data_IF_248586881197
#
_entry.id   IF_248586881197
#
_cell.length_a   1.000
_cell.length_b   1.000
_cell.length_c   1.000
_cell.angle_alpha   90.00
_cell.angle_beta   90.00
_cell.angle_gamma   90.00
#
_symmetry.space_group_name_H-M   'P 1'
#
loop_
_entity.id
_entity.type
_entity.pdbx_description
1 polymer ?
#
# COMPACT_ATOMS: atom_id res chain seq x y z
N UNK A 1 31.84 -0.14 -15.94
CA UNK A 1 30.15 0.40 -15.72
C UNK A 1 29.92 -0.35 -14.19
N UNK A 2 30.48 0.77 -13.29
CA UNK A 2 30.19 0.64 -12.27
C UNK A 2 28.69 1.02 -11.76
N UNK A 3 27.80 0.23 -11.85
CA UNK A 3 26.26 0.62 -11.20
C UNK A 3 26.42 0.98 -10.12
N UNK A 4 26.15 1.93 -9.41
CA UNK A 4 26.37 2.97 -8.17
C UNK A 4 25.27 1.81 -7.46
N UNK A 5 25.35 0.89 -6.38
CA UNK A 5 24.56 0.28 -5.62
C UNK A 5 23.70 1.49 -5.02
N UNK A 6 22.31 1.75 -5.36
CA UNK A 6 21.57 2.39 -4.71
C UNK A 6 21.30 1.27 -3.19
N UNK A 7 21.83 2.33 -2.36
CA UNK A 7 21.35 1.79 -0.65
C UNK A 7 19.98 2.21 -0.49
N UNK A 8 18.81 1.22 -0.84
CA UNK A 8 17.60 1.91 -0.13
C UNK A 8 17.53 1.79 1.65
N UNK A 9 17.06 3.14 1.99
CA UNK A 9 17.03 3.14 3.23
C UNK A 9 15.70 3.06 3.54
N UNK A 10 14.84 2.48 5.28
CA UNK A 10 13.88 2.59 5.26
C UNK A 10 13.28 4.21 5.84
N UNK A 11 12.04 4.46 5.43
CA UNK A 11 11.25 5.62 5.40
C UNK A 11 11.72 6.35 6.75
N UNK A 12 11.44 7.46 7.26
CA UNK A 12 11.07 7.85 8.60
C UNK A 12 10.50 9.36 8.50
N UNK A 13 9.44 9.43 9.36
CA UNK A 13 8.55 10.50 9.57
C UNK A 13 8.56 11.30 10.69
N UNK A 14 8.24 12.68 10.78
CA UNK A 14 8.13 13.00 12.16
C UNK A 14 7.05 13.06 13.07
N UNK A 15 6.38 12.21 12.62
CA UNK A 15 4.68 11.96 13.05
C UNK A 15 4.46 10.20 13.24
N UNK A 16 5.92 9.88 13.66
CA UNK A 16 5.87 8.05 13.67
C UNK A 16 5.74 7.30 13.29
N UNK A 17 5.11 6.41 12.88
CA UNK A 17 4.81 5.11 12.35
C UNK A 17 3.88 5.64 11.14
N UNK A 18 3.63 5.45 9.55
CA UNK A 18 2.96 5.58 8.79
C UNK A 18 2.57 4.36 8.33
N UNK A 19 1.57 3.11 8.42
CA UNK A 19 1.57 2.27 7.80
C UNK A 19 0.39 1.92 7.12
N UNK A 20 1.00 1.42 5.75
CA UNK A 20 0.25 1.32 4.70
C UNK A 20 -0.02 -0.62 4.82
N UNK A 21 -1.63 -0.78 5.14
CA UNK A 21 -1.79 -2.56 5.47
C UNK A 21 -2.81 -2.61 3.63
N UNK A 22 -2.59 -4.55 3.14
CA UNK A 22 -3.27 -4.81 2.39
C UNK A 22 -3.66 -6.52 2.65
N UNK A 23 -4.33 -6.98 1.96
CA UNK A 23 -4.09 -8.84 1.59
C UNK A 23 -4.19 -8.65 0.04
N UNK A 24 -3.44 -9.58 -0.21
CA UNK A 24 -3.05 -9.45 -1.85
C UNK A 24 -3.25 -11.60 -1.79
N UNK A 25 -3.49 -11.46 -3.30
CA UNK A 25 -3.79 -13.01 -3.50
C UNK A 25 -3.11 -12.99 -5.32
N UNK A 26 -2.47 -13.57 -5.88
CA UNK A 26 -1.69 -13.50 -7.03
C UNK A 26 -1.56 -11.93 -7.83
N UNK A 27 -1.17 -11.00 -7.44
CA UNK A 27 -0.69 -9.88 -7.45
C UNK A 27 0.68 -9.75 -7.83
N UNK A 28 1.46 -10.53 -8.62
CA UNK A 28 2.63 -10.64 -8.66
C UNK A 28 3.37 -9.65 -9.26
N UNK A 29 2.71 -9.26 -10.51
CA UNK A 29 3.06 -8.49 -11.87
C UNK A 29 2.35 -6.86 -11.27
N UNK A 30 1.67 -6.36 -10.21
CA UNK A 30 1.39 -5.36 -9.87
C UNK A 30 2.22 -4.99 -8.32
N UNK A 31 2.79 -6.26 -7.26
CA UNK A 31 2.84 -5.70 -6.21
C UNK A 31 4.08 -5.06 -5.85
N UNK A 32 5.13 -4.81 -6.34
CA UNK A 32 6.20 -4.35 -6.74
C UNK A 32 6.05 -2.51 -7.05
N UNK A 33 5.20 -2.41 -8.06
CA UNK A 33 4.89 -1.10 -8.03
C UNK A 33 4.10 -0.04 -6.65
N UNK A 34 3.37 -1.27 -6.80
CA UNK A 34 2.32 -0.90 -5.09
C UNK A 34 3.00 -0.92 -3.99
N UNK A 35 4.00 -1.63 -3.81
CA UNK A 35 4.86 -1.27 -2.64
C UNK A 35 5.87 -0.05 -2.48
N UNK A 36 6.12 -0.10 -3.91
CA UNK A 36 7.25 1.19 -3.73
C UNK A 36 6.62 2.67 -4.30
N UNK A 37 5.48 2.86 -4.65
CA UNK A 37 4.22 3.52 -4.61
C UNK A 37 3.89 4.46 -3.32
N UNK A 38 3.50 3.37 -2.34
CA UNK A 38 3.23 3.41 -0.83
C UNK A 38 4.43 4.19 -0.03
N UNK A 39 5.35 3.49 -0.40
CA UNK A 39 6.84 3.89 0.08
C UNK A 39 7.51 5.09 -0.72
N UNK A 40 6.97 5.40 -1.77
CA UNK A 40 7.63 6.89 -2.71
C UNK A 40 6.67 7.89 -1.96
N UNK A 41 5.77 7.56 -1.23
CA UNK A 41 4.70 8.64 -1.38
C UNK A 41 4.84 9.24 0.46
N UNK A 42 5.28 8.31 1.06
CA UNK A 42 6.31 8.78 1.87
C UNK A 42 5.56 7.64 3.69
N UNK A 43 4.95 6.44 3.38
CA UNK A 43 4.61 5.16 4.48
C UNK A 43 5.60 4.91 4.70
N UNK A 44 6.04 5.05 5.96
CA UNK A 44 7.72 4.07 6.75
C UNK A 44 7.91 2.95 6.57
N UNK A 45 5.74 2.24 6.52
CA UNK A 45 5.82 0.87 6.83
C UNK A 45 4.94 0.14 5.84
N UNK A 46 5.17 -0.55 5.33
CA UNK A 46 4.23 -1.95 4.12
C UNK A 46 3.81 -3.03 4.56
N UNK A 47 2.51 -2.87 5.42
CA UNK A 47 2.55 -4.60 5.44
C UNK A 47 1.36 -5.41 4.29
N UNK A 48 1.97 -6.45 4.44
CA UNK A 48 0.80 -7.09 3.18
C UNK A 48 0.89 -8.85 3.68
N UNK A 49 -0.43 -8.89 3.82
CA UNK A 49 -1.36 -10.47 4.39
C UNK A 49 -1.58 -11.13 2.65
N UNK A 50 -1.11 -12.09 2.09
CA UNK A 50 -1.05 -13.29 1.31
C UNK A 50 -2.20 -14.38 1.96
N UNK A 51 -2.71 -14.91 1.15
CA UNK A 51 -3.10 -16.30 0.92
C UNK A 51 -3.35 -17.27 -0.38
N UNK A 52 -2.85 -18.72 -0.37
CA UNK A 52 -3.25 -19.09 -1.41
C UNK A 52 -2.18 -18.56 -3.08
N UNK A 53 -1.64 -17.87 -3.34
CA UNK A 53 -0.87 -17.36 -4.37
C UNK A 53 0.16 -18.74 -4.71
N UNK A 54 -0.57 -18.03 -6.08
CA UNK A 54 0.81 -19.10 -7.17
C UNK A 54 1.61 -18.41 -8.29
N UNK A 55 1.65 -16.86 -8.37
CA UNK A 55 2.01 -16.45 -8.89
C UNK A 55 3.27 -15.59 -8.38
N UNK A 56 4.09 -16.02 -7.07
CA UNK A 56 5.24 -15.60 -6.66
C UNK A 56 4.53 -14.45 -5.66
N UNK A 57 3.89 -14.34 -5.83
CA UNK A 57 3.27 -12.80 -4.80
C UNK A 57 4.07 -12.72 -3.69
N UNK A 58 3.57 -13.83 -2.98
CA UNK A 58 4.72 -14.03 -1.65
C UNK A 58 5.91 -14.06 -1.49
N UNK A 59 6.12 -14.42 -2.62
CA UNK A 59 7.99 -15.04 -2.78
C UNK A 59 8.66 -13.77 -2.83
N UNK A 60 7.88 -12.79 -4.01
CA UNK A 60 8.38 -10.98 -3.92
C UNK A 60 8.58 -10.29 -2.43
N UNK A 61 7.52 -10.48 -1.91
CA UNK A 61 7.06 -10.06 -0.75
C UNK A 61 8.08 -9.86 0.42
N UNK A 62 8.80 -11.47 0.48
CA UNK A 62 9.51 -12.05 1.53
C UNK A 62 10.57 -11.31 1.05
N UNK A 63 11.10 -10.90 0.07
CA UNK A 63 12.70 -10.67 -1.04
C UNK A 63 12.65 -8.91 -0.02
N UNK A 64 11.43 -8.42 -0.37
CA UNK A 64 10.80 -7.23 -0.50
C UNK A 64 11.07 -7.18 1.51
N UNK A 65 10.67 -7.57 1.85
CA UNK A 65 10.95 -8.05 3.33
C UNK A 65 12.05 -7.82 4.48
N UNK A 66 13.58 -8.69 3.57
CA UNK A 66 14.39 -9.07 3.68
C UNK A 66 15.48 -8.11 2.81
N UNK A 67 14.90 -6.36 2.62
CA UNK A 67 15.90 -5.50 2.18
C UNK A 67 15.66 -4.65 3.53
N UNK A 68 14.92 -4.46 5.08
CA UNK A 68 14.73 -3.80 5.28
C UNK A 68 14.37 -2.56 5.64
N UNK A 69 13.44 -2.27 4.54
CA UNK A 69 13.12 -1.17 3.99
C UNK A 69 11.56 -0.39 4.41
N UNK A 70 10.85 -1.64 5.48
CA UNK A 70 9.81 -1.21 6.41
C UNK A 70 8.63 -2.20 5.31
N UNK A 71 8.98 -2.68 4.93
CA UNK A 71 8.05 -3.72 4.00
C UNK A 71 7.74 -5.24 5.51
N UNK A 72 6.89 -5.48 5.50
CA UNK A 72 6.70 -6.84 5.97
C UNK A 72 5.32 -7.69 5.37
N UNK A 73 5.46 -8.91 5.55
CA UNK A 73 5.02 -10.03 4.72
C UNK A 73 4.38 -11.20 5.90
N UNK A 74 3.47 -10.96 5.86
CA UNK A 74 2.42 -12.07 6.41
C UNK A 74 1.39 -13.01 5.75
N UNK A 75 1.29 -14.33 6.16
CA UNK A 75 0.74 -15.42 6.20
C UNK A 75 -0.99 -14.64 5.94
N UNK A 76 -2.02 -14.70 5.55
CA UNK A 76 -3.38 -14.54 6.12
C UNK A 76 -3.82 -15.73 5.98
N UNK A 77 -4.20 -16.29 7.51
CA UNK A 77 -4.84 -17.26 8.06
C UNK A 77 -6.41 -17.08 7.01
N UNK A 78 -6.86 -18.31 6.52
CA UNK A 78 -8.17 -18.39 5.92
C UNK A 78 -9.31 -19.71 6.43
N UNK A 79 -9.75 -19.08 8.03
CA UNK A 79 -10.47 -20.32 8.20
C UNK A 79 -11.63 -20.35 7.01
N UNK A 80 -12.27 -21.50 7.61
CA UNK A 80 -13.73 -21.82 6.29
C UNK A 80 -14.62 -20.73 6.19
N UNK A 81 -15.20 -20.51 5.67
CA UNK A 81 -16.42 -19.18 5.41
C UNK A 81 -16.13 -17.96 5.85
N UNK A 82 -14.88 -17.13 5.89
CA UNK A 82 -14.45 -16.08 6.05
C UNK A 82 -14.02 -15.64 5.02
N UNK A 83 -13.83 -14.36 4.55
CA UNK A 83 -13.20 -14.08 3.27
C UNK A 83 -11.89 -13.08 3.99
N UNK A 84 -10.89 -13.14 2.60
CA UNK A 84 -9.41 -12.99 3.06
C UNK A 84 -9.36 -11.10 3.64
N UNK A 85 -10.48 -10.65 3.58
CA UNK A 85 -10.14 -8.86 4.08
C UNK A 85 -10.65 -9.09 5.83
N UNK A 86 -11.50 -9.39 5.94
CA UNK A 86 -11.85 -9.42 7.16
C UNK A 86 -11.08 -10.71 7.87
N UNK A 87 -10.44 -11.36 7.39
CA UNK A 87 -9.63 -12.56 8.30
C UNK A 87 -8.47 -11.34 8.84
N UNK A 88 -7.63 -10.58 7.42
CA UNK A 88 -6.64 -9.78 7.51
C UNK A 88 -7.01 -9.20 8.36
N UNK A 89 -7.68 -8.58 8.91
CA UNK A 89 -8.28 -7.11 9.76
C UNK A 89 -8.11 -8.05 10.82
N UNK A 90 -8.54 -9.00 11.14
CA UNK A 90 -8.39 -10.00 12.49
C UNK A 90 -7.16 -9.81 12.70
N UNK A 91 -6.38 -10.12 11.85
CA UNK A 91 -4.68 -10.75 11.98
C UNK A 91 -3.65 -9.91 12.60
N UNK A 92 -4.41 -8.56 11.40
CA UNK A 92 -3.91 -7.35 11.93
C UNK A 92 -3.90 -6.67 13.29
N UNK A 93 -5.30 -6.80 13.57
CA UNK A 93 -5.55 -5.94 14.91
C UNK A 93 -4.64 -6.81 16.17
N UNK A 94 -4.09 -8.03 16.31
CA UNK A 94 -3.18 -8.76 17.33
C UNK A 94 -2.13 -8.58 16.89
N UNK A 95 -1.42 -8.02 15.42
CA UNK A 95 0.16 -7.40 14.87
C UNK A 95 0.85 -6.39 15.94
N UNK A 96 2.02 -6.93 16.78
CA UNK A 96 2.23 -5.38 17.64
C UNK A 96 2.93 -4.47 16.51
N UNK A 97 3.26 -4.54 15.32
CA UNK A 97 3.43 -3.28 14.13
C UNK A 97 2.49 -2.68 13.61
N UNK A 98 1.11 -3.14 13.64
CA UNK A 98 0.07 -2.44 13.41
C UNK A 98 -0.51 -1.56 14.51
N UNK A 99 -0.34 -2.27 16.02
CA UNK A 99 -1.01 -1.70 16.91
C UNK A 99 0.00 -0.80 17.29
N UNK A 100 1.35 -0.34 17.19
CA UNK A 100 2.37 0.22 17.55
C UNK A 100 2.49 1.45 16.40
N UNK A 101 1.46 1.78 14.91
CA UNK A 101 1.23 2.21 14.17
C UNK A 101 0.93 3.59 14.16
N UNK A 102 1.62 4.78 14.56
CA UNK A 102 0.57 6.14 14.63
C UNK A 102 -0.54 6.57 13.56
N UNK A 103 -0.61 6.08 12.68
CA UNK A 103 -1.63 6.11 11.36
C UNK A 103 -1.26 4.33 10.94
N UNK A 104 -2.59 4.42 10.33
CA UNK A 104 -2.84 2.97 9.37
C UNK A 104 -3.76 3.16 8.62
N UNK A 105 -3.72 3.16 7.32
CA UNK A 105 -4.19 3.10 6.04
C UNK A 105 -4.20 1.92 5.21
N UNK A 106 -5.65 1.25 5.28
CA UNK A 106 -6.14 0.02 4.87
C UNK A 106 -6.45 0.24 3.50
N UNK A 107 -5.77 0.04 2.59
CA UNK A 107 -5.62 -0.55 0.89
C UNK A 107 -6.33 -1.80 0.28
N UNK A 108 -7.20 -2.04 -0.94
CA UNK A 108 -6.73 -3.15 -1.85
C UNK A 108 -5.51 -2.78 -2.84
N UNK A 109 -5.12 -3.97 -3.11
CA UNK A 109 -3.95 -4.24 -3.96
C UNK A 109 -4.26 -3.41 -5.32
N UNK A 110 -5.36 -2.38 -5.87
CA UNK A 110 -5.42 -2.07 -7.46
C UNK A 110 -5.33 -0.65 -6.84
N UNK A 111 -5.39 -0.03 -4.99
CA UNK A 111 -5.43 1.29 -4.61
C UNK A 111 -4.19 1.85 -4.48
N UNK A 112 -4.02 3.24 -5.27
CA UNK A 112 -2.98 3.55 -5.23
C UNK A 112 -3.50 5.70 -4.27
N UNK A 113 -2.17 5.89 -3.21
CA UNK A 113 -2.92 6.56 -2.62
C UNK A 113 -2.43 7.92 -2.99
N UNK A 114 -3.14 8.84 -3.56
CA UNK A 114 -2.40 10.34 -4.07
C UNK A 114 -2.74 11.32 -3.05
N UNK A 115 -1.72 12.14 -3.34
CA UNK A 115 -1.48 13.35 -2.30
C UNK A 115 -2.16 14.76 -2.48
N UNK A 116 -3.31 14.92 -2.40
CA UNK A 116 -3.64 16.62 -3.13
C UNK A 116 -3.83 17.63 -1.68
N UNK A 117 -2.37 17.28 -1.14
CA UNK A 117 -1.98 18.23 -0.26
C UNK A 117 -1.30 20.01 -0.93
N UNK A 118 -1.24 20.99 0.00
CA UNK A 118 -0.40 21.78 -0.47
C UNK A 118 1.43 21.53 -0.26
N UNK A 119 1.35 20.88 0.74
CA UNK A 119 2.85 20.20 0.83
C UNK A 119 3.06 18.74 -0.37
N UNK A 120 1.66 18.54 -0.85
CA UNK A 120 2.54 17.15 -2.02
C UNK A 120 2.90 15.98 -1.05
N UNK A 121 3.00 16.15 0.31
CA UNK A 121 3.65 15.03 1.51
C UNK A 121 2.30 14.27 2.00
N UNK A 122 2.55 13.32 2.64
CA UNK A 122 1.89 12.44 3.56
C UNK A 122 2.53 12.94 4.53
N UNK A 123 3.40 13.33 5.05
CA UNK A 123 3.79 14.01 6.18
C UNK A 123 3.50 15.80 6.87
N UNK A 124 2.99 16.05 5.32
CA UNK A 124 2.33 17.56 5.79
C UNK A 124 0.92 17.29 6.18
N UNK A 125 0.76 16.52 5.09
CA UNK A 125 -0.93 16.06 5.61
C UNK A 125 -1.26 15.47 6.89
N UNK A 126 -0.68 14.46 7.60
CA UNK A 126 -0.02 13.76 8.60
C UNK A 126 -0.48 14.63 9.82
N UNK A 127 0.51 15.66 9.57
CA UNK A 127 1.03 17.25 10.06
C UNK A 127 -0.33 17.94 10.59
N UNK A 128 -0.79 18.13 9.58
CA UNK A 128 -2.61 19.37 9.58
C UNK A 128 -3.48 18.12 10.34
N UNK A 129 -3.42 17.01 10.04
CA UNK A 129 -4.62 16.59 11.16
C UNK A 129 -4.09 15.91 12.49
N UNK A 130 -2.93 15.97 12.51
CA UNK A 130 -2.72 16.00 13.97
C UNK A 130 -2.84 17.55 14.77
N UNK A 131 -2.61 18.55 14.04
CA UNK A 131 -2.56 19.67 14.66
C UNK A 131 -4.03 20.00 14.79
N UNK A 132 -5.17 19.89 13.95
CA UNK A 132 -6.24 19.62 14.28
C UNK A 132 -7.16 18.52 15.22
N UNK A 133 -6.23 17.96 16.10
CA UNK A 133 -6.43 16.78 17.22
C UNK A 133 -7.52 15.94 16.43
N UNK A 134 -7.56 15.50 14.85
CA UNK A 134 -7.99 14.57 14.23
C UNK A 134 -7.54 12.75 14.28
N UNK A 135 -8.25 11.80 14.89
CA UNK A 135 -7.87 10.24 15.10
C UNK A 135 -8.44 9.82 13.88
N UNK A 136 -9.07 9.92 12.56
CA UNK A 136 -9.20 9.57 11.25
C UNK A 136 -9.39 10.52 10.32
N UNK A 137 -9.38 9.77 8.73
CA UNK A 137 -9.82 11.06 8.15
C UNK A 137 -9.98 9.67 7.18
N UNK A 138 -11.23 10.74 6.28
CA UNK A 138 -11.73 9.62 5.08
C UNK A 138 -11.14 10.05 3.68
N UNK A 139 -10.50 8.78 2.90
CA UNK A 139 -10.24 9.36 2.13
C UNK A 139 -11.20 8.91 0.69
N UNK A 140 -11.64 9.43 -0.54
CA UNK A 140 -12.38 9.11 -1.07
C UNK A 140 -12.32 8.58 -2.21
N UNK A 141 -12.87 8.03 -3.37
CA UNK A 141 -11.89 7.18 -4.20
C UNK A 141 -11.99 8.02 -5.39
N UNK A 142 -11.13 7.62 -5.99
CA UNK A 142 -11.54 8.46 -7.67
C UNK A 142 -11.29 6.63 -8.79
N UNK A 143 -12.17 6.64 -8.92
CA UNK A 143 -12.43 5.76 -9.98
C UNK A 143 -11.50 5.42 -11.57
N UNK A 144 -10.77 4.74 -12.08
CA UNK A 144 -10.16 4.75 -13.53
C UNK A 144 -10.60 3.56 -14.33
N UNK A 145 -11.04 4.22 -15.38
CA UNK A 145 -11.07 2.99 -16.12
C UNK A 145 -10.12 2.35 -16.88
N UNK A 146 -10.68 1.46 -18.20
CA UNK A 146 -9.76 0.48 -18.94
C UNK A 146 -9.48 1.43 -19.80
N UNK A 147 -9.54 2.83 -20.41
CA UNK A 147 -9.21 3.52 -21.22
C UNK A 147 -8.94 3.12 -22.63
N UNK A 148 -9.88 1.90 -22.42
CA UNK A 148 -9.79 1.13 -23.96
C UNK A 148 -8.49 0.07 -24.00
N UNK A 149 -8.19 0.05 -22.95
CA UNK A 149 -6.61 -1.27 -22.88
C UNK A 149 -7.28 -2.35 -22.92
N UNK A 150 -7.06 -3.19 -23.72
CA UNK A 150 -7.96 -4.95 -23.42
C UNK A 150 -6.85 -5.87 -23.58
N UNK A 151 -5.41 -5.37 -23.65
CA UNK A 151 -4.62 -6.58 -23.65
C UNK A 151 -3.69 -6.54 -22.42
N UNK A 152 -3.15 -7.44 -21.77
CA UNK A 152 -2.34 -7.11 -20.62
C UNK A 152 -0.76 -6.66 -21.26
N UNK A 153 0.14 -6.03 -20.17
CA UNK A 153 0.65 -5.28 -20.38
C UNK A 153 1.77 -5.25 -19.09
N UNK A 154 3.15 -5.54 -19.37
CA UNK A 154 4.00 -5.40 -18.53
C UNK A 154 4.32 -3.84 -18.14
N UNK A 155 3.86 -2.64 -18.47
CA UNK A 155 4.14 -1.52 -17.76
C UNK A 155 3.44 -1.21 -16.86
N UNK A 156 3.62 0.15 -15.85
CA UNK A 156 3.12 0.02 -14.73
C UNK A 156 1.32 0.09 -14.94
N UNK A 157 0.66 -0.29 -13.40
CA UNK A 157 -0.79 -0.09 -13.52
C UNK A 157 -1.19 1.58 -13.84
N UNK A 158 -0.45 2.45 -13.04
CA UNK A 158 -0.74 3.63 -12.76
C UNK A 158 -0.20 4.40 -14.44
N UNK A 159 0.66 3.87 -15.28
CA UNK A 159 1.07 4.40 -16.70
C UNK A 159 -0.49 3.71 -17.83
N UNK A 160 -0.49 2.64 -17.14
CA UNK A 160 -1.72 1.72 -17.70
C UNK A 160 -3.31 2.40 -18.11
N UNK A 161 -3.48 3.20 -16.88
CA UNK A 161 -5.05 3.51 -16.41
C UNK A 161 -4.70 4.90 -16.23
N UNK A 162 -4.83 5.80 -17.22
CA UNK A 162 -5.00 7.01 -16.82
C UNK A 162 -6.11 8.15 -16.68
N UNK A 163 -7.38 7.19 -17.36
CA UNK A 163 -8.88 8.27 -17.77
C UNK A 163 -9.59 7.96 -16.69
N UNK A 164 -9.55 8.91 -15.27
CA UNK A 164 -10.40 9.03 -13.96
C UNK A 164 -11.55 9.39 -14.56
N UNK A 165 -12.75 8.91 -13.62
CA UNK A 165 -13.86 9.36 -13.53
C UNK A 165 -14.11 10.97 -13.34
N UNK A 166 -15.30 11.70 -13.74
CA UNK A 166 -15.62 12.70 -13.17
C UNK A 166 -14.91 13.28 -11.53
N UNK A 167 -14.73 14.24 -10.87
CA UNK A 167 -14.73 14.41 -9.22
C UNK A 167 -15.86 14.66 -9.00
N UNK A 168 -16.75 14.53 -9.65
CA UNK A 168 -18.29 14.78 -8.80
C UNK A 168 -19.34 13.78 -9.31
N UNK A 169 -18.36 12.24 -9.89
CA UNK A 169 -19.11 11.10 -10.35
C UNK A 169 -20.21 10.75 -9.28
N UNK A 170 -22.12 10.44 -9.48
CA UNK A 170 -23.04 10.42 -8.91
C UNK A 170 -23.70 8.82 -9.54
#
# INVERSE_FOLDING_TARGET
>A
NRVDRMTLTRNHSPHGSLMALSTMKDEGPGVIEWVAHHLAVGFTDVMVYTNDCSDGTDDILKRLQALDIGVYHRENPMPPGVKPHPSMLKSAHDEDLVRASDWLLVLDADEFLCINHPSCTLDGMVGDLNAAGASAMVITWRIFGSAGVRDWSRAPITDQFTLAAPPYWN
#
